data_IF_082580339301
#
_entry.id   IF_082580339301
#
_cell.length_a   1.000
_cell.length_b   1.000
_cell.length_c   1.000
_cell.angle_alpha   90.00
_cell.angle_beta   90.00
_cell.angle_gamma   90.00
#
_symmetry.space_group_name_H-M   'P 1'
#
loop_
_entity.id
_entity.type
_entity.pdbx_description
1 polymer ?
#
# COMPACT_ATOMS: atom_id res chain seq x y z
N UNK A 1 -4.59 4.42 -10.08
CA UNK A 1 -4.18 4.97 -8.70
C UNK A 1 -3.81 3.79 -7.85
N UNK A 2 -2.54 4.66 -7.03
CA UNK A 2 -1.54 3.74 -6.36
C UNK A 2 -2.27 4.06 -4.25
N UNK A 3 -2.24 3.16 -3.89
CA UNK A 3 -2.42 3.53 -1.86
C UNK A 3 -1.92 2.94 -1.37
N UNK A 4 -1.60 3.05 -0.31
CA UNK A 4 -1.11 1.75 1.20
C UNK A 4 -2.58 1.27 1.87
N UNK A 5 -2.71 0.21 2.47
CA UNK A 5 -3.21 0.11 3.84
C UNK A 5 -2.74 0.49 4.95
N UNK A 6 -2.72 1.81 5.70
CA UNK A 6 -2.16 1.90 6.37
C UNK A 6 -1.83 0.57 7.97
N UNK A 7 -0.20 0.54 7.97
CA UNK A 7 0.02 -0.85 8.95
C UNK A 7 -0.86 -1.88 9.06
N UNK A 8 -1.26 -2.59 8.25
CA UNK A 8 -1.78 -3.51 7.75
C UNK A 8 -2.34 -4.49 8.80
N UNK A 9 -1.57 -5.58 8.97
CA UNK A 9 -1.29 -6.38 10.13
C UNK A 9 -1.66 -5.83 11.17
N UNK A 10 -1.18 -4.76 11.61
CA UNK A 10 -1.74 -3.99 13.12
C UNK A 10 -3.30 -3.65 12.89
N UNK A 11 -3.88 -3.68 11.95
CA UNK A 11 -5.56 -3.45 12.05
C UNK A 11 -6.27 -4.77 12.50
N UNK A 12 -5.36 -6.09 12.28
CA UNK A 12 -6.52 -7.11 12.36
C UNK A 12 -5.84 -8.18 13.87
N UNK A 13 -7.09 -8.45 14.38
CA UNK A 13 -7.00 -8.89 15.46
C UNK A 13 -6.51 -10.30 15.10
N UNK A 14 -5.99 -11.28 16.35
CA UNK A 14 -5.83 -12.81 16.20
C UNK A 14 -6.81 -13.21 17.22
N UNK A 15 -7.00 -14.16 17.06
CA UNK A 15 -8.52 -15.07 18.26
C UNK A 15 -7.76 -16.00 18.95
N UNK A 16 -6.38 -16.39 18.32
CA UNK A 16 -5.37 -16.91 19.04
C UNK A 16 -4.41 -16.12 19.05
N UNK A 17 -3.89 -15.87 20.33
CA UNK A 17 -2.85 -15.36 20.21
C UNK A 17 -2.00 -15.83 21.92
N UNK A 18 -2.01 -16.57 22.07
CA UNK A 18 -0.87 -17.69 22.98
C UNK A 18 0.40 -18.03 23.08
N UNK A 19 0.83 -18.15 21.27
CA UNK A 19 1.55 -18.37 20.33
C UNK A 19 2.38 -16.99 19.95
N UNK A 20 2.03 -16.45 20.30
CA UNK A 20 2.56 -14.44 19.95
C UNK A 20 2.80 -13.93 21.44
N UNK A 21 3.45 -14.81 21.90
CA UNK A 21 3.86 -14.21 23.23
C UNK A 21 5.48 -13.29 22.90
N UNK A 22 5.64 -12.61 23.63
CA UNK A 22 7.04 -12.33 23.77
C UNK A 22 6.99 -11.54 25.77
N UNK A 23 9.06 -12.02 25.50
CA UNK A 23 9.18 -11.45 27.17
C UNK A 23 10.09 -10.36 26.95
N UNK A 24 9.39 -9.69 28.18
CA UNK A 24 10.24 -7.96 28.50
C UNK A 24 10.36 -7.98 30.07
N UNK A 25 11.04 -7.02 29.92
CA UNK A 25 11.25 -5.95 31.23
C UNK A 25 11.96 -5.03 31.09
N UNK A 26 11.90 -3.28 32.33
CA UNK A 26 12.69 -2.56 31.40
C UNK A 26 13.65 -2.38 32.58
N UNK A 27 14.29 -3.45 33.48
CA UNK A 27 15.56 -3.86 33.83
C UNK A 27 15.87 -4.80 34.66
N UNK A 28 17.26 -5.01 34.42
CA UNK A 28 17.65 -6.52 35.12
C UNK A 28 17.37 -6.73 36.98
N UNK A 29 17.03 -6.01 37.48
CA UNK A 29 16.16 -6.18 38.81
C UNK A 29 15.27 -6.13 39.11
N UNK A 30 14.40 -6.19 37.84
CA UNK A 30 12.73 -6.78 37.77
C UNK A 30 12.46 -7.52 37.27
N UNK A 31 11.40 -8.45 37.77
CA UNK A 31 10.62 -9.98 36.86
C UNK A 31 10.71 -9.67 35.82
N UNK A 32 11.20 -11.15 35.15
CA UNK A 32 10.61 -11.23 33.50
C UNK A 32 8.81 -10.69 33.49
N UNK A 33 8.08 -10.45 32.59
CA UNK A 33 6.88 -10.27 31.94
C UNK A 33 6.90 -10.68 31.01
N UNK A 34 5.51 -11.35 30.66
CA UNK A 34 5.08 -12.41 29.31
C UNK A 34 3.76 -11.21 28.90
N UNK A 35 3.87 -10.80 27.89
CA UNK A 35 3.03 -9.93 26.95
C UNK A 35 2.63 -11.07 25.99
N UNK A 36 1.29 -10.71 25.23
CA UNK A 36 0.74 -11.67 24.28
C UNK A 36 0.12 -10.28 23.24
N UNK A 37 0.93 -10.38 21.93
CA UNK A 37 0.51 -10.10 20.90
C UNK A 37 -1.04 -10.08 20.26
N UNK A 38 -1.92 -9.01 20.44
CA UNK A 38 -3.32 -9.38 20.00
C UNK A 38 -3.77 -9.16 18.51
N UNK A 39 -2.63 -8.78 17.78
CA UNK A 39 -2.63 -8.66 16.57
C UNK A 39 -1.67 -9.19 15.47
N UNK A 40 -1.80 -9.14 14.24
CA UNK A 40 -0.97 -9.79 13.31
C UNK A 40 0.52 -9.26 13.74
N UNK A 41 1.21 -10.24 14.10
CA UNK A 41 3.17 -9.86 14.40
C UNK A 41 3.90 -9.76 13.03
N UNK A 42 4.71 -9.16 13.18
CA UNK A 42 5.39 -8.96 12.07
C UNK A 42 6.18 -10.01 12.45
N UNK A 43 7.21 -10.91 11.17
CA UNK A 43 8.11 -11.49 10.95
C UNK A 43 7.86 -12.93 11.36
N UNK A 44 6.74 -13.04 11.19
CA UNK A 44 5.95 -14.33 11.88
C UNK A 44 5.72 -14.71 10.25
N UNK A 45 5.95 -15.83 9.58
CA UNK A 45 5.69 -16.73 7.95
C UNK A 45 4.12 -16.45 7.48
N UNK A 46 3.55 -16.30 8.38
CA UNK A 46 1.84 -16.48 7.79
C UNK A 46 1.08 -15.25 8.07
N UNK A 47 1.78 -14.11 8.83
CA UNK A 47 1.21 -12.51 8.44
C UNK A 47 0.98 -12.27 6.85
N UNK A 48 1.74 -12.19 6.14
CA UNK A 48 1.14 -11.76 4.91
C UNK A 48 -0.28 -12.27 4.86
N UNK A 49 0.07 -14.25 4.31
CA UNK A 49 -1.35 -14.71 4.11
C UNK A 49 -2.85 -14.33 5.09
N UNK A 50 -2.08 -14.23 6.60
CA UNK A 50 -3.62 -13.70 7.08
C UNK A 50 -4.11 -12.49 6.99
N UNK A 51 -3.21 -11.69 6.49
CA UNK A 51 -4.08 -10.29 6.59
C UNK A 51 -4.32 -9.97 4.96
N UNK A 52 -3.89 -10.90 3.67
CA UNK A 52 -4.24 -10.91 2.54
C UNK A 52 -5.51 -11.75 2.83
N UNK A 53 -5.93 -12.65 3.71
CA UNK A 53 -7.25 -13.79 3.34
C UNK A 53 -8.19 -12.57 4.28
N UNK A 54 -8.24 -12.06 5.41
CA UNK A 54 -8.62 -10.52 5.98
C UNK A 54 -9.47 -10.14 4.94
N UNK A 55 -8.30 -9.34 3.82
CA UNK A 55 -8.55 -8.27 3.05
C UNK A 55 -9.45 -9.00 2.02
N UNK A 56 -9.38 -9.76 1.68
CA UNK A 56 -10.15 -10.88 0.52
C UNK A 56 -11.79 -11.19 1.36
N UNK A 57 -11.73 -11.55 2.23
CA UNK A 57 -12.67 -11.63 3.04
C UNK A 57 -14.03 -11.09 3.01
N UNK A 58 -13.23 -9.64 3.64
CA UNK A 58 -13.86 -8.16 3.45
C UNK A 58 -14.49 -8.15 2.26
N UNK A 59 -13.60 -8.19 0.81
CA UNK A 59 -14.25 -7.83 -0.22
C UNK A 59 -15.13 -9.09 -0.79
N UNK A 60 -15.35 -10.25 -0.39
CA UNK A 60 -16.44 -10.72 -0.51
C UNK A 60 -17.74 -10.47 0.18
N UNK A 61 -17.68 -10.26 1.41
CA UNK A 61 -19.02 -9.85 2.16
C UNK A 61 -19.05 -8.68 1.73
N UNK A 62 -18.37 -7.89 1.44
CA UNK A 62 -18.94 -6.44 1.17
C UNK A 62 -19.07 -6.00 -0.70
N UNK A 63 -19.27 -7.29 -1.22
CA UNK A 63 -19.43 -7.06 -2.63
C UNK A 63 -21.08 -6.50 -3.36
N UNK A 64 -21.77 -6.92 -2.38
CA UNK A 64 -23.47 -6.35 -3.04
C UNK A 64 -23.11 -4.73 -3.15
N UNK A 65 -22.17 -3.98 -1.39
CA UNK A 65 -22.30 -2.85 -1.14
C UNK A 65 -21.28 -1.72 -1.85
N UNK A 66 -20.17 -2.71 -2.23
CA UNK A 66 -18.98 -2.28 -3.40
C UNK A 66 -18.36 -2.95 -4.24
N UNK A 67 -19.18 -3.06 -5.18
CA UNK A 67 -18.82 -4.10 -6.11
C UNK A 67 -17.26 -3.95 -7.16
N UNK A 68 -16.93 -2.42 -7.37
CA UNK A 68 -15.89 -1.67 -7.73
C UNK A 68 -14.58 -2.44 -6.64
N UNK A 69 -14.76 -2.04 -5.74
CA UNK A 69 -13.80 -2.10 -4.81
C UNK A 69 -13.66 -3.74 -4.46
N UNK A 70 -14.78 -4.08 -4.34
CA UNK A 70 -14.45 -5.73 -3.91
C UNK A 70 -13.92 -6.55 -5.57
N UNK A 71 -14.13 -6.12 -6.02
CA UNK A 71 -13.18 -6.66 -7.77
C UNK A 71 -11.46 -6.04 -7.34
N UNK A 72 -11.25 -4.63 -7.31
CA UNK A 72 -10.03 -4.32 -7.30
C UNK A 72 -9.53 -4.91 -5.24
N UNK A 73 -9.88 -5.25 -4.68
CA UNK A 73 -9.41 -6.18 -2.95
C UNK A 73 -9.07 -7.27 -3.67
N UNK A 74 -9.61 -7.91 -4.41
CA UNK A 74 -9.39 -9.64 -5.15
C UNK A 74 -8.23 -9.12 -5.89
N UNK A 75 -7.95 -8.40 -6.52
CA UNK A 75 -7.16 -8.58 -8.06
C UNK A 75 -5.66 -7.75 -8.09
N UNK A 76 -5.75 -6.65 -7.42
CA UNK A 76 -5.34 -5.04 -7.42
C UNK A 76 -4.38 -4.39 -6.39
N UNK A 77 -4.78 -5.44 -5.32
CA UNK A 77 -3.53 -5.73 -4.42
C UNK A 77 -2.44 -6.34 -4.24
N UNK A 78 -1.16 -6.07 -3.74
CA UNK A 78 -0.08 -6.47 -3.28
C UNK A 78 -0.12 -6.64 -2.00
N UNK A 79 -0.65 -7.53 -1.24
CA UNK A 79 -0.36 -7.33 0.28
C UNK A 79 -1.27 -6.23 0.49
N UNK A 80 -0.63 -5.29 1.15
CA UNK A 80 -0.86 -3.72 1.71
C UNK A 80 -0.79 -2.64 0.52
N UNK A 81 0.10 -2.76 -0.62
CA UNK A 81 -0.12 -2.18 -1.53
C UNK A 81 -1.51 -2.06 -2.82
N UNK A 82 -2.10 -1.27 -2.94
CA UNK A 82 -2.60 -1.01 -4.06
C UNK A 82 -2.11 -0.63 -5.25
N UNK A 83 -2.08 -1.07 -6.56
CA UNK A 83 -2.22 -0.78 -7.95
C UNK A 83 -3.92 -0.17 -8.60
N UNK A 84 -4.64 0.15 -8.82
CA UNK A 84 -5.79 -0.24 -9.79
C UNK A 84 -5.83 1.31 -10.85
N UNK A 85 -7.21 0.87 -11.88
CA UNK A 85 -7.57 2.47 -12.42
C UNK A 85 -8.76 2.06 -12.98
N UNK A 86 -8.94 3.04 -14.06
CA UNK A 86 -10.05 2.86 -15.16
C UNK A 86 -10.18 3.80 -16.40
N UNK A 87 -11.54 3.41 -16.90
CA UNK A 87 -10.91 3.65 -18.60
C UNK A 87 -11.64 5.53 -18.44
N UNK A 88 -12.20 6.04 -17.69
CA UNK A 88 -13.03 7.27 -17.33
C UNK A 88 -12.69 7.94 -15.61
N UNK A 89 -12.55 8.80 -15.78
CA UNK A 89 -12.38 10.03 -14.09
C UNK A 89 -13.30 9.59 -13.49
N UNK A 90 -14.70 9.44 -14.18
CA UNK A 90 -15.78 8.94 -13.00
C UNK A 90 -15.51 7.57 -13.06
N UNK A 91 -15.51 6.81 -13.55
CA UNK A 91 -15.53 5.26 -12.81
C UNK A 91 -14.88 4.86 -11.98
N UNK A 92 -13.40 5.68 -12.21
CA UNK A 92 -11.97 5.87 -11.20
C UNK A 92 -12.37 6.70 -9.94
N UNK A 93 -13.29 7.65 -9.80
CA UNK A 93 -13.75 8.07 -8.82
C UNK A 93 -14.33 6.99 -7.91
N UNK A 94 -15.82 6.33 -8.45
CA UNK A 94 -16.31 6.01 -7.81
C UNK A 94 -15.80 4.40 -7.37
N UNK A 95 -14.75 4.01 -8.01
CA UNK A 95 -13.93 2.96 -7.35
C UNK A 95 -12.59 3.50 -6.08
N UNK A 96 -12.64 4.46 -6.32
CA UNK A 96 -12.09 5.35 -4.99
C UNK A 96 -12.50 5.37 -4.13
N UNK A 97 -13.79 6.09 -4.13
CA UNK A 97 -15.05 6.30 -3.11
C UNK A 97 -15.29 5.13 -2.04
N UNK A 98 -15.25 3.74 -3.41
CA UNK A 98 -16.19 2.70 -2.99
C UNK A 98 -14.89 1.69 -1.90
N UNK A 99 -13.36 1.80 -2.63
CA UNK A 99 -12.06 1.59 -1.43
C UNK A 99 -11.99 2.34 -0.17
N UNK A 100 -12.57 3.71 -0.38
CA UNK A 100 -12.13 4.15 0.95
C UNK A 100 -13.67 3.71 1.89
N UNK A 101 -14.79 3.78 1.33
CA UNK A 101 -15.88 3.27 2.45
C UNK A 101 -15.89 1.64 2.76
N UNK A 102 -15.60 0.83 2.00
CA UNK A 102 -14.87 -0.48 2.15
C UNK A 102 -13.92 -0.78 2.61
N UNK A 103 -12.65 -0.19 2.57
CA UNK A 103 -11.77 -0.40 4.12
C UNK A 103 -12.09 0.06 5.27
N UNK A 104 -12.84 1.51 5.35
CA UNK A 104 -13.13 2.18 6.12
C UNK A 104 -14.19 1.07 7.33
N UNK A 105 -15.03 0.72 6.87
CA UNK A 105 -15.90 0.15 7.28
C UNK A 105 -15.22 -1.28 8.46
N UNK A 106 -14.19 -2.09 7.85
CA UNK A 106 -13.36 -2.74 8.48
C UNK A 106 -12.35 -2.12 9.27
N UNK A 107 -12.33 -0.89 9.67
CA UNK A 107 -11.30 0.04 9.90
C UNK A 107 -9.91 0.02 9.43
N UNK A 108 -10.08 -0.46 8.20
CA UNK A 108 -8.83 -0.23 7.45
C UNK A 108 -8.70 0.86 6.67
N UNK A 109 -7.59 1.90 7.15
CA UNK A 109 -7.03 3.11 6.28
C UNK A 109 -6.50 2.73 5.00
N UNK A 110 -6.84 3.78 3.93
CA UNK A 110 -5.95 3.46 2.66
C UNK A 110 -5.38 5.27 3.01
N UNK A 111 -3.67 5.52 2.83
CA UNK A 111 -3.12 6.42 2.89
C UNK A 111 -2.13 6.45 1.68
N UNK A 112 -1.52 7.42 1.34
CA UNK A 112 -0.74 7.48 -0.12
C UNK A 112 -0.78 7.48 -0.97
N UNK A 113 -2.30 8.03 -1.13
CA UNK A 113 -3.28 8.12 -2.40
C UNK A 113 -2.24 9.40 -3.62
N UNK A 114 -1.86 8.51 -4.90
CA UNK A 114 -1.90 9.15 -5.66
C UNK A 114 -2.41 8.85 -7.29
N UNK A 115 -2.11 9.28 -7.81
CA UNK A 115 -2.35 9.22 -10.10
C UNK A 115 -2.33 10.11 -10.54
N UNK A 116 -1.69 9.41 -12.00
CA UNK A 116 -2.02 10.25 -12.67
C UNK A 116 -3.11 11.06 -13.35
N UNK A 117 -3.88 11.78 -12.90
CA UNK A 117 -4.77 12.26 -12.54
C UNK A 117 -5.20 13.43 -11.68
N UNK A 118 -5.21 14.45 -11.75
CA UNK A 118 -5.15 15.69 -10.10
C UNK A 118 -6.38 15.69 -9.34
N UNK A 119 -7.29 15.19 -10.64
CA UNK A 119 -8.47 15.30 -9.53
C UNK A 119 -9.23 14.03 -8.83
N UNK A 120 -8.45 13.02 -8.97
CA UNK A 120 -8.36 11.83 -8.05
C UNK A 120 -7.60 12.41 -6.53
N UNK A 121 -6.82 13.35 -7.22
CA UNK A 121 -5.45 13.37 -5.42
C UNK A 121 -6.29 14.22 -4.90
N UNK A 122 -7.29 15.47 -5.62
CA UNK A 122 -7.50 16.54 -5.05
C UNK A 122 -8.86 16.02 -3.52
N UNK A 123 -9.54 14.98 -3.94
CA UNK A 123 -10.35 14.93 -3.32
C UNK A 123 -10.05 14.32 -1.87
N UNK A 124 -8.95 13.78 -1.82
CA UNK A 124 -8.26 12.87 -0.62
C UNK A 124 -8.38 13.98 0.32
N UNK A 125 -8.19 13.71 1.44
CA UNK A 125 -7.55 14.87 2.56
C UNK A 125 -6.08 15.16 2.69
N UNK A 126 -5.33 15.97 2.80
CA UNK A 126 -4.12 16.37 2.28
C UNK A 126 -2.97 15.19 3.39
N UNK A 127 -3.31 15.02 4.52
CA UNK A 127 -2.74 14.09 5.28
C UNK A 127 -3.20 12.32 5.16
N UNK A 128 -3.59 12.43 3.88
CA UNK A 128 -3.56 10.53 3.30
C UNK A 128 -3.43 10.51 2.15
N UNK A 129 -2.66 11.81 1.33
CA UNK A 129 -2.08 11.92 0.06
C UNK A 129 -0.60 11.44 0.15
N UNK A 130 -0.38 10.78 -1.19
CA UNK A 130 1.31 10.52 -0.65
C UNK A 130 2.07 11.95 -0.26
N UNK A 131 3.02 11.93 0.82
CA UNK A 131 4.10 13.25 1.25
C UNK A 131 4.11 13.36 0.26
N UNK A 132 4.40 15.00 -0.15
CA UNK A 132 5.20 15.25 -1.05
C UNK A 132 6.76 15.31 -0.54
N UNK A 133 7.28 13.98 -0.59
CA UNK A 133 8.49 13.15 -0.29
C UNK A 133 9.72 13.69 -1.15
N UNK A 134 10.19 14.69 -1.32
CA UNK A 134 10.96 15.33 -1.33
C UNK A 134 12.74 15.24 -0.81
N UNK A 135 12.39 13.88 -0.59
CA UNK A 135 13.94 13.91 0.00
C UNK A 135 15.24 13.12 -1.43
N UNK A 136 14.36 13.58 -2.73
CA UNK A 136 15.44 13.78 -4.01
C UNK A 136 15.26 14.93 -4.81
N UNK A 137 16.20 15.80 -5.15
CA UNK A 137 16.20 17.11 -5.91
C UNK A 137 15.84 16.79 -7.68
N UNK A 138 14.96 15.36 -7.71
CA UNK A 138 14.98 15.02 -9.06
C UNK A 138 13.14 14.24 -8.86
N UNK A 139 11.86 14.76 -9.50
CA UNK A 139 11.02 14.87 -9.55
C UNK A 139 9.70 14.41 -8.76
N UNK A 140 8.52 14.62 -8.98
CA UNK A 140 7.38 14.01 -9.10
C UNK A 140 7.16 12.57 -9.04
N UNK A 141 8.24 11.51 -8.54
CA UNK A 141 7.84 10.21 -8.50
C UNK A 141 7.83 9.51 -7.54
N UNK A 142 6.74 8.49 -7.56
CA UNK A 142 6.64 7.47 -6.39
C UNK A 142 7.01 6.06 -6.29
N UNK A 143 7.46 5.52 -5.38
CA UNK A 143 8.15 4.34 -5.61
C UNK A 143 6.65 3.17 -5.21
N UNK A 144 6.69 2.54 -5.92
CA UNK A 144 5.97 1.17 -5.88
C UNK A 144 6.69 0.07 -6.28
N UNK A 145 6.36 -0.79 -5.31
CA UNK A 145 7.00 -2.25 -5.78
C UNK A 145 7.97 -2.24 -5.74
N UNK A 146 8.84 -1.00 -5.34
CA UNK A 146 10.46 -1.32 -5.82
C UNK A 146 10.90 -0.87 -6.76
N UNK A 147 10.15 -0.17 -7.94
CA UNK A 147 9.90 0.64 -8.82
C UNK A 147 9.84 2.10 -8.61
N UNK A 148 10.24 2.82 -9.91
CA UNK A 148 9.68 4.38 -9.18
C UNK A 148 8.91 4.42 -10.62
N UNK A 149 7.39 5.35 -10.46
CA UNK A 149 6.68 5.80 -11.28
C UNK A 149 6.52 7.13 -11.19
N UNK A 150 6.19 7.79 -12.36
CA UNK A 150 6.42 9.14 -12.39
C UNK A 150 4.72 9.23 -12.79
N UNK A 151 3.74 9.79 -12.21
CA UNK A 151 1.86 9.41 -12.45
C UNK A 151 1.58 10.42 -13.40
N UNK A 152 2.44 11.59 -13.35
CA UNK A 152 1.95 12.95 -14.67
C UNK A 152 2.13 12.09 -15.87
N UNK A 153 3.41 11.70 -16.49
CA UNK A 153 3.39 11.03 -17.58
C UNK A 153 3.46 9.62 -17.98
N UNK A 154 2.97 9.13 -16.31
CA UNK A 154 2.77 7.62 -16.47
C UNK A 154 4.11 6.06 -16.98
N UNK A 155 4.79 6.79 -16.58
CA UNK A 155 5.96 6.09 -16.49
C UNK A 155 6.83 5.34 -15.44
N UNK A 156 6.69 4.58 -15.92
CA UNK A 156 7.81 3.54 -14.90
C UNK A 156 9.28 3.97 -15.15
N UNK A 157 10.07 3.97 -14.06
CA UNK A 157 11.53 4.10 -14.06
C UNK A 157 12.29 3.07 -13.19
N UNK A 158 13.65 2.88 -13.69
CA UNK A 158 14.64 1.63 -12.33
C UNK A 158 15.54 2.50 -11.94
N UNK A 159 16.08 2.65 -10.84
CA UNK A 159 17.57 3.18 -10.44
C UNK A 159 18.43 1.96 -10.71
N UNK A 160 19.07 1.77 -11.79
CA UNK A 160 20.21 0.68 -11.63
C UNK A 160 21.93 1.45 -11.16
N UNK A 161 22.42 1.20 -10.29
CA UNK A 161 23.55 1.24 -10.15
C UNK A 161 24.39 -0.17 -10.96
N UNK A 162 24.61 0.85 -12.04
CA UNK A 162 26.02 -0.21 -12.68
C UNK A 162 27.19 0.15 -12.61
N UNK A 163 27.21 -1.20 -11.57
CA UNK A 163 29.21 -1.18 -11.17
C UNK A 163 29.89 -0.93 -12.85
N UNK A 164 30.37 0.42 -12.96
CA UNK A 164 31.40 0.75 -13.54
C UNK A 164 32.45 -0.20 -14.38
N UNK A 165 32.40 -0.96 -15.21
CA UNK A 165 33.47 -0.94 -15.88
C UNK A 165 34.28 0.39 -16.41
N UNK A 166 35.32 0.64 -15.59
CA UNK A 166 36.05 1.49 -15.79
C UNK A 166 35.25 3.22 -15.58
N UNK A 167 35.21 3.39 -14.71
CA UNK A 167 35.66 5.52 -14.30
C UNK A 167 34.46 6.52 -15.04
N UNK A 168 33.29 5.99 -15.26
CA UNK A 168 32.45 7.03 -15.14
C UNK A 168 30.51 6.50 -14.67
N UNK A 169 29.81 6.66 -13.71
CA UNK A 169 28.95 6.59 -13.33
C UNK A 169 28.02 7.22 -14.24
N UNK A 170 27.64 6.82 -15.00
CA UNK A 170 26.34 6.95 -15.78
C UNK A 170 25.12 6.41 -15.34
N UNK A 171 24.12 7.11 -14.62
CA UNK A 171 23.23 7.05 -14.37
C UNK A 171 21.66 6.46 -15.30
N UNK A 172 21.22 5.66 -15.52
CA UNK A 172 20.77 5.19 -16.53
C UNK A 172 19.58 5.73 -16.02
N UNK A 173 17.73 5.44 -16.63
CA UNK A 173 16.84 5.27 -16.26
C UNK A 173 16.28 4.67 -17.83
N UNK A 174 15.85 3.54 -17.12
CA UNK A 174 14.44 2.92 -18.71
C UNK A 174 13.18 2.97 -17.93
N UNK A 175 12.74 3.95 -19.19
CA UNK A 175 11.41 4.19 -19.07
C UNK A 175 10.72 3.05 -20.12
N UNK A 176 9.69 2.37 -19.49
CA UNK A 176 8.73 1.87 -19.68
C UNK A 176 7.14 2.49 -19.70
N UNK A 177 6.40 2.51 -20.78
CA UNK A 177 4.88 2.99 -20.90
C UNK A 177 4.17 1.81 -20.52
N UNK A 178 3.21 2.08 -20.01
CA UNK A 178 1.66 1.01 -19.09
C UNK A 178 1.29 1.81 -20.30
N UNK A 179 -0.19 1.54 -20.97
CA UNK A 179 -1.16 2.07 -21.68
C UNK A 179 -1.95 2.89 -21.19
N UNK A 180 -3.14 3.51 -21.79
CA UNK A 180 -3.61 4.74 -21.30
C UNK A 180 -4.69 4.41 -20.84
N UNK A 181 -4.72 3.95 -19.36
CA UNK A 181 -4.81 3.38 -18.51
C UNK A 181 -5.64 4.81 -17.55
N UNK A 182 -6.09 5.26 -16.51
CA UNK A 182 -6.15 6.21 -15.26
C UNK A 182 -5.80 5.16 -14.42
N UNK A 183 -4.41 5.70 -14.19
CA UNK A 183 -3.19 5.10 -12.74
C UNK A 183 -3.90 6.08 -11.75
#
# INVERSE_FOLDING_TARGET
MTADIEKMYRQIILKDSDFQRIVWRDSPFKPIQDFRLKRIAYGTASAPYLAVKCLQQLAIQEEHNFPLASKAALKDFYVDDLMSGANSIAEALDLQGQLIQMLSSAGLVSRKWASNFNELTNLIQEDLRLPNVSLSIDDDTVKTLGILWHPFSDVFSFKANLLSLEGLLSLFYITCYFGNALY
#
